data_IF_741975662936
#
_entry.id   IF_741975662936
#
_cell.length_a   1.000
_cell.length_b   1.000
_cell.length_c   1.000
_cell.angle_alpha   90.00
_cell.angle_beta   90.00
_cell.angle_gamma   90.00
#
_symmetry.space_group_name_H-M   'P 1'
#
loop_
_entity.id
_entity.type
_entity.pdbx_description
1 polymer ?
#
# COMPACT_ATOMS: atom_id res chain seq x y z
N UNK A 1 -2.36 -4.94 -14.18
CA UNK A 1 -1.98 -5.36 -12.97
C UNK A 1 -1.11 -4.30 -12.37
N UNK A 2 -1.46 -4.29 -11.03
CA UNK A 2 -0.22 -3.26 -10.08
C UNK A 2 0.57 -4.53 -9.13
N UNK A 3 1.59 -4.55 -9.19
CA UNK A 3 2.42 -5.09 -7.85
C UNK A 3 2.84 -4.21 -6.80
N UNK A 4 2.65 -4.23 -5.54
CA UNK A 4 2.55 -3.71 -4.38
C UNK A 4 3.13 -4.72 -3.43
N UNK A 5 4.09 -4.01 -2.77
CA UNK A 5 4.57 -4.36 -1.12
C UNK A 5 4.60 -3.54 -0.15
N UNK A 6 4.36 -4.29 1.45
CA UNK A 6 4.46 -3.68 2.54
C UNK A 6 5.62 -3.73 3.32
N UNK A 7 5.85 -2.65 3.38
CA UNK A 7 6.57 -1.95 4.51
C UNK A 7 6.16 -2.45 5.86
N UNK A 8 7.57 -2.67 6.74
CA UNK A 8 7.66 -2.42 8.51
C UNK A 8 6.80 -1.52 9.12
N UNK A 9 6.18 -0.84 8.46
CA UNK A 9 5.27 0.37 9.30
C UNK A 9 3.99 0.47 8.23
N UNK A 10 3.39 -0.76 7.29
CA UNK A 10 2.66 -1.04 6.61
C UNK A 10 2.87 0.03 5.61
N UNK A 11 3.27 0.60 5.46
CA UNK A 11 3.69 1.77 3.61
C UNK A 11 3.19 0.98 2.30
N UNK A 12 2.48 1.27 1.39
CA UNK A 12 2.91 0.38 0.19
C UNK A 12 3.34 1.49 -0.94
N UNK A 13 3.22 1.12 -1.94
CA UNK A 13 4.21 1.90 -2.85
C UNK A 13 5.51 3.02 -2.35
N UNK A 14 4.85 4.18 -2.37
CA UNK A 14 5.71 5.03 -1.64
C UNK A 14 4.75 6.14 -0.69
N UNK A 15 3.80 5.60 0.14
CA UNK A 15 2.49 5.65 0.33
C UNK A 15 2.60 5.81 1.76
N UNK A 16 3.67 6.41 2.58
CA UNK A 16 4.28 6.14 3.92
C UNK A 16 3.05 6.81 4.91
N UNK A 17 2.79 6.15 6.39
CA UNK A 17 2.02 7.01 7.40
C UNK A 17 2.81 8.50 7.52
N UNK A 18 1.37 9.01 7.64
CA UNK A 18 2.15 10.93 7.94
C UNK A 18 2.63 11.46 6.97
N UNK A 19 2.16 11.28 5.16
CA UNK A 19 3.02 11.31 4.27
C UNK A 19 2.30 12.63 3.52
N UNK A 20 1.92 13.28 3.27
CA UNK A 20 1.18 14.59 2.39
C UNK A 20 0.63 13.74 1.12
N UNK A 21 1.40 12.58 0.49
CA UNK A 21 0.85 11.82 -0.68
C UNK A 21 -0.16 11.04 -0.54
N UNK A 22 -0.92 11.01 0.77
CA UNK A 22 -1.65 10.24 1.10
C UNK A 22 -2.96 10.75 1.01
N UNK A 23 -3.18 12.10 0.92
CA UNK A 23 -4.21 13.10 0.81
C UNK A 23 -4.25 13.31 -1.24
N UNK A 24 -3.71 12.68 -1.57
CA UNK A 24 -3.90 13.31 -2.92
C UNK A 24 -4.95 12.25 -3.63
N UNK A 25 -5.79 12.77 -4.00
CA UNK A 25 -6.90 12.35 -4.48
C UNK A 25 -6.93 12.65 -6.12
N UNK A 26 -6.35 13.99 -6.70
CA UNK A 26 -7.01 13.76 -8.11
C UNK A 26 -6.07 13.55 -9.35
N UNK A 27 -4.31 13.38 -8.94
CA UNK A 27 -3.49 12.97 -9.37
C UNK A 27 -3.28 11.48 -9.91
N UNK A 28 -2.57 10.59 -10.66
CA UNK A 28 -2.63 8.99 -10.58
C UNK A 28 -1.12 9.33 -10.16
N UNK A 29 -0.36 10.13 -9.93
CA UNK A 29 1.18 9.80 -9.69
C UNK A 29 1.69 11.64 -8.51
N UNK A 30 2.05 11.03 -7.50
CA UNK A 30 2.58 12.71 -6.97
C UNK A 30 3.73 12.40 -6.47
N UNK A 31 4.57 13.13 -6.14
CA UNK A 31 5.95 13.55 -5.58
C UNK A 31 5.60 13.40 -4.35
N UNK A 32 6.07 12.36 -2.98
CA UNK A 32 6.28 12.64 -1.94
C UNK A 32 7.39 12.78 -0.93
N UNK A 33 7.97 13.60 -0.63
CA UNK A 33 8.12 13.30 0.47
C UNK A 33 8.45 12.69 1.60
N UNK A 34 9.79 11.56 2.04
CA UNK A 34 9.29 10.50 3.29
C UNK A 34 10.02 10.80 3.97
N UNK A 35 9.79 11.68 5.31
CA UNK A 35 10.70 12.38 6.36
C UNK A 35 11.47 11.10 6.83
N UNK A 36 11.20 10.11 7.32
CA UNK A 36 11.66 8.54 7.59
C UNK A 36 13.07 8.14 7.16
N UNK A 37 12.98 8.47 5.65
CA UNK A 37 14.11 8.57 4.70
C UNK A 37 15.25 9.62 4.52
N UNK A 38 14.82 11.09 4.60
CA UNK A 38 15.17 12.31 4.58
C UNK A 38 15.21 12.44 2.60
N UNK A 39 14.27 11.51 1.63
CA UNK A 39 14.37 11.63 0.73
C UNK A 39 13.22 11.89 -0.49
N UNK A 40 13.05 12.32 -1.25
CA UNK A 40 12.07 12.73 -2.39
C UNK A 40 11.60 11.35 -3.00
N UNK A 41 10.26 11.19 -3.08
CA UNK A 41 9.85 9.98 -3.88
C UNK A 41 8.90 10.36 -5.14
N UNK A 42 8.47 9.56 -6.18
CA UNK A 42 7.23 9.49 -7.14
C UNK A 42 6.89 8.36 -6.46
N UNK A 43 5.61 8.56 -6.33
CA UNK A 43 4.48 7.43 -5.87
C UNK A 43 3.02 7.38 -6.29
N UNK A 44 2.65 6.22 -7.05
CA UNK A 44 1.09 5.85 -7.18
C UNK A 44 0.14 6.36 -5.85
N UNK A 45 -0.93 7.25 -6.52
CA UNK A 45 -1.60 7.24 -5.40
C UNK A 45 -2.93 6.74 -4.98
N UNK A 46 -3.53 6.69 -4.08
CA UNK A 46 -5.05 6.03 -4.03
C UNK A 46 -5.61 5.99 -5.27
N UNK A 47 -5.51 7.50 -5.97
CA UNK A 47 -6.54 7.73 -6.88
C UNK A 47 -6.29 7.05 -8.18
N UNK A 48 -5.02 6.87 -8.33
CA UNK A 48 -4.71 5.68 -9.31
C UNK A 48 -4.64 3.94 -9.35
N UNK A 49 -4.71 3.61 -8.28
CA UNK A 49 -4.70 2.57 -7.20
C UNK A 49 -6.14 1.81 -7.57
N UNK A 50 -7.03 3.04 -7.08
CA UNK A 50 -8.89 2.59 -7.68
C UNK A 50 -9.20 2.41 -8.94
N UNK A 51 -8.21 2.55 -9.85
CA UNK A 51 -8.75 2.62 -11.24
C UNK A 51 -8.26 1.04 -11.70
N UNK A 52 -7.20 0.44 -10.84
CA UNK A 52 -6.73 -0.83 -11.34
C UNK A 52 -7.73 -1.97 -11.38
N UNK A 53 -7.50 -2.50 -12.65
CA UNK A 53 -8.23 -3.50 -12.54
C UNK A 53 -7.57 -5.10 -11.87
N UNK A 54 -6.55 -4.87 -11.08
CA UNK A 54 -6.20 -6.35 -10.55
C UNK A 54 -4.69 -5.31 -9.75
N UNK A 55 -4.33 -5.75 -8.18
CA UNK A 55 -3.52 -5.30 -7.21
C UNK A 55 -3.36 -6.77 -6.84
N UNK A 56 -1.86 -7.12 -6.77
CA UNK A 56 -1.32 -7.91 -6.07
C UNK A 56 -0.63 -7.52 -4.94
N UNK A 57 -0.87 -7.72 -3.49
CA UNK A 57 0.53 -7.67 -2.31
C UNK A 57 0.91 -8.94 -2.75
N UNK A 58 2.46 -8.68 -2.78
CA UNK A 58 3.48 -9.84 -3.01
C UNK A 58 4.28 -9.42 -2.33
N UNK A 59 4.50 -10.15 -1.02
CA UNK A 59 5.51 -10.15 0.21
C UNK A 59 5.73 -11.52 1.07
N UNK A 60 6.98 -11.17 1.60
CA UNK A 60 7.72 -12.08 2.09
C UNK A 60 8.12 -12.01 3.84
N UNK A 61 7.85 -12.75 4.83
CA UNK A 61 9.00 -12.74 5.96
C UNK A 61 7.74 -12.69 6.71
N UNK A 62 7.92 -13.58 8.35
CA UNK A 62 7.10 -13.13 9.51
C UNK A 62 6.67 -11.90 9.90
N UNK A 63 7.89 -10.88 9.58
CA UNK A 63 7.47 -9.48 10.07
C UNK A 63 6.22 -8.21 9.32
N UNK A 64 5.86 -9.24 7.97
CA UNK A 64 5.02 -8.77 7.45
C UNK A 64 3.20 -9.02 7.91
N UNK A 65 2.91 -10.78 8.93
CA UNK A 65 1.92 -11.17 9.11
C UNK A 65 1.19 -9.84 9.79
N UNK A 66 1.43 -9.33 10.59
CA UNK A 66 -0.06 -8.47 11.19
C UNK A 66 -0.32 -7.38 10.10
N UNK A 67 -0.14 -6.91 9.60
CA UNK A 67 -0.41 -6.08 8.16
C UNK A 67 -0.86 -6.93 7.33
N UNK A 68 -0.75 -8.18 6.94
CA UNK A 68 -1.13 -8.95 5.93
C UNK A 68 -2.75 -9.95 6.89
N UNK A 69 -2.48 -9.94 7.84
CA UNK A 69 -4.02 -10.39 8.76
C UNK A 69 -4.87 -9.31 8.68
N UNK A 70 -4.69 -7.72 8.86
CA UNK A 70 -5.45 -6.69 9.05
C UNK A 70 -6.13 -7.04 7.35
N UNK A 71 -5.50 -6.74 6.71
CA UNK A 71 -5.78 -6.68 5.09
C UNK A 71 -6.98 -8.16 4.80
N UNK A 72 -6.29 -9.04 4.66
CA UNK A 72 -6.94 -10.37 4.80
C UNK A 72 -8.53 -10.37 5.42
N UNK A 73 -8.58 -9.71 6.43
CA UNK A 73 -9.89 -9.13 7.26
C UNK A 73 -10.50 -8.29 6.97
N UNK A 74 -9.80 -7.55 6.07
CA UNK A 74 -10.55 -6.33 5.70
C UNK A 74 -10.74 -5.08 7.07
N UNK A 75 -10.18 -5.06 8.13
CA UNK A 75 -10.23 -4.63 9.22
C UNK A 75 -10.63 -3.06 9.03
N UNK A 76 -11.44 -2.97 9.23
CA UNK A 76 -11.94 -1.19 9.14
C UNK A 76 -11.12 -0.10 10.06
N UNK A 77 -10.14 -1.21 11.37
CA UNK A 77 -9.68 -0.24 12.55
C UNK A 77 -8.15 -0.21 11.72
N UNK A 78 -7.71 -0.77 10.62
CA UNK A 78 -6.51 -0.94 10.32
C UNK A 78 -6.07 0.23 9.55
N UNK A 79 -5.00 1.75 10.62
CA UNK A 79 -4.73 2.46 9.75
C UNK A 79 -3.43 2.87 8.99
N UNK A 80 -2.84 2.10 8.86
CA UNK A 80 -1.95 2.02 7.98
C UNK A 80 -2.30 1.99 6.33
N UNK A 81 -0.99 2.55 5.73
CA UNK A 81 -1.72 2.72 4.21
C UNK A 81 -2.01 2.05 3.28
N UNK A 82 -1.38 0.87 3.37
CA UNK A 82 -1.41 -0.71 2.51
C UNK A 82 -3.15 -1.01 2.87
N UNK A 83 -3.55 -0.88 4.28
CA UNK A 83 -5.00 -1.21 4.11
C UNK A 83 -6.25 -0.21 3.45
N UNK A 84 -5.81 0.85 3.07
CA UNK A 84 -6.52 2.12 2.72
C UNK A 84 -6.03 1.48 0.73
N UNK A 85 -5.60 0.34 0.64
CA UNK A 85 -5.93 0.41 -1.56
C UNK A 85 -6.97 -0.34 -1.25
N UNK A 86 -7.65 -0.06 -2.70
CA UNK A 86 -8.86 -0.18 -2.83
C UNK A 86 -9.07 -0.68 -4.04
N UNK A 87 -9.18 -1.37 -4.89
CA UNK A 87 -9.89 -1.46 -6.33
C UNK A 87 -11.38 -1.06 -6.57
N UNK A 88 -11.96 -0.18 -7.40
CA UNK A 88 -12.69 -0.11 -7.49
C UNK A 88 -13.77 -1.01 -8.62
N UNK A 89 -12.58 -1.45 -9.82
CA UNK A 89 -13.18 -2.40 -11.30
C UNK A 89 -12.39 -3.26 -10.98
N UNK A 90 -12.02 -3.69 -10.10
CA UNK A 90 -11.12 -5.40 -10.10
C UNK A 90 -10.74 -5.71 -8.75
N UNK A 91 -9.62 -6.89 -8.54
CA UNK A 91 -9.41 -7.62 -7.00
C UNK A 91 -8.21 -6.85 -6.70
N UNK A 92 -8.26 -7.05 -5.01
CA UNK A 92 -7.08 -6.90 -4.37
C UNK A 92 -6.60 -8.24 -3.89
N UNK A 93 -5.77 -8.89 -4.72
CA UNK A 93 -4.96 -10.21 -3.80
C UNK A 93 -4.11 -9.70 -2.96
N UNK A 94 -3.83 -11.27 -2.08
CA UNK A 94 -2.43 -11.23 -1.28
C UNK A 94 -1.83 -12.96 -1.56
N UNK A 95 -0.42 -12.51 -1.85
CA UNK A 95 0.67 -13.36 -2.25
C UNK A 95 1.64 -13.32 -0.60
N UNK A 96 1.65 -14.41 -0.01
CA UNK A 96 2.38 -13.81 1.31
C UNK A 96 3.46 -15.16 1.47
N UNK A 97 4.38 -15.42 1.34
CA UNK A 97 5.27 -16.57 1.65
C UNK A 97 5.85 -16.10 2.79
N UNK A 98 6.01 -17.22 4.11
CA UNK A 98 6.11 -17.08 5.48
C UNK A 98 7.29 -17.93 5.83
N UNK A 99 7.91 -18.92 4.83
CA UNK A 99 8.93 -19.66 4.53
C UNK A 99 10.28 -18.71 4.46
N UNK A 100 11.11 -19.43 5.41
CA UNK A 100 12.70 -18.93 5.27
C UNK A 100 13.36 -18.37 4.00
#
# INVERSE_FOLDING_TARGET
LILLGIGEDGHTSSLFPGTEALKENKLFMAPNFVPKLGVPRITSTYHLLRFSRAIWFVTRGPSKEPYIRALAKQDPAAAFPAAKVLSDRGTVEIYHCTSP
#
